data_IF_419493990653
#
_entry.id   IF_419493990653
#
_cell.length_a   1.000
_cell.length_b   1.000
_cell.length_c   1.000
_cell.angle_alpha   90.00
_cell.angle_beta   90.00
_cell.angle_gamma   90.00
#
_symmetry.space_group_name_H-M   'P 1'
#
loop_
_entity.id
_entity.type
_entity.pdbx_description
1 polymer ?
#
# COMPACT_ATOMS: atom_id res chain seq x y z
N UNK A 1 -10.91 -7.47 6.31
CA UNK A 1 -11.18 -5.97 6.73
C UNK A 1 -11.09 -4.92 5.74
N UNK A 2 -10.24 -4.53 4.92
CA UNK A 2 -10.33 -3.13 4.25
C UNK A 2 -10.07 -3.55 2.62
N UNK A 3 -10.80 -4.98 2.28
CA UNK A 3 -11.22 -5.47 1.13
C UNK A 3 -12.56 -5.07 0.63
N UNK A 4 -12.97 -4.23 1.64
CA UNK A 4 -14.67 -4.01 0.93
C UNK A 4 -15.41 -2.79 1.27
N UNK A 5 -13.96 -1.97 1.29
CA UNK A 5 -14.34 -0.69 1.49
C UNK A 5 -15.30 -0.01 0.09
N UNK A 6 -16.15 0.46 0.40
CA UNK A 6 -16.92 1.09 -0.84
C UNK A 6 -16.11 1.75 -1.71
N UNK A 7 -16.01 2.10 -3.31
CA UNK A 7 -15.45 3.26 -3.92
C UNK A 7 -15.64 4.53 -3.75
N UNK A 8 -14.54 5.52 -3.41
CA UNK A 8 -14.84 6.79 -2.56
C UNK A 8 -15.07 6.79 -1.06
N UNK A 9 -14.63 6.19 -0.64
CA UNK A 9 -14.86 6.21 0.75
C UNK A 9 -12.92 7.11 1.36
N UNK A 10 -13.07 8.23 2.36
CA UNK A 10 -12.34 9.09 2.70
C UNK A 10 -11.14 8.49 3.27
N UNK A 11 -11.17 7.02 3.64
CA UNK A 11 -10.20 6.02 4.17
C UNK A 11 -9.30 5.60 3.04
N UNK A 12 -7.80 6.60 3.81
CA UNK A 12 -6.38 6.16 2.95
C UNK A 12 -6.09 4.50 3.16
N UNK A 13 -6.98 3.99 2.98
CA UNK A 13 -6.68 2.37 2.65
C UNK A 13 -5.42 2.07 2.36
N UNK A 14 -4.78 2.64 1.37
CA UNK A 14 -3.65 2.30 0.20
C UNK A 14 -2.17 2.19 1.46
N UNK A 15 -2.46 3.06 2.55
CA UNK A 15 -1.19 2.97 3.24
C UNK A 15 -1.47 1.93 4.52
N UNK A 16 -2.00 0.56 3.98
CA UNK A 16 -1.78 -0.58 4.86
C UNK A 16 -1.27 -1.74 4.16
N UNK A 17 -0.30 -1.64 4.53
CA UNK A 17 0.51 -2.98 3.56
C UNK A 17 1.04 -3.96 4.99
N UNK A 18 1.87 -5.17 4.23
CA UNK A 18 2.23 -6.38 5.28
C UNK A 18 3.21 -5.85 6.09
N UNK A 19 3.60 -6.98 6.65
CA UNK A 19 5.06 -6.78 7.61
C UNK A 19 6.46 -6.75 6.73
N UNK A 20 5.95 -7.28 6.05
CA UNK A 20 7.21 -7.78 4.96
C UNK A 20 7.23 -6.35 3.95
N UNK A 21 7.05 -5.21 4.31
CA UNK A 21 6.63 -4.00 3.36
C UNK A 21 6.48 -4.46 1.84
N UNK A 22 5.30 -4.99 1.82
CA UNK A 22 5.19 -5.48 0.13
C UNK A 22 3.76 -5.24 0.20
N UNK A 23 3.37 -4.72 -0.73
CA UNK A 23 1.93 -5.09 -1.39
C UNK A 23 1.41 -5.98 -1.69
N UNK A 24 0.06 -6.24 -0.85
CA UNK A 24 -0.15 -7.49 -0.36
C UNK A 24 -1.26 -7.80 -2.19
N UNK A 25 -0.87 -9.24 -2.93
CA UNK A 25 -1.35 -9.74 -3.84
C UNK A 25 -2.87 -10.15 -3.61
N UNK A 26 -3.63 -9.22 -4.51
CA UNK A 26 -5.24 -9.54 -4.07
C UNK A 26 -5.73 -10.16 -5.18
N UNK A 27 -6.72 -11.15 -4.84
CA UNK A 27 -7.38 -12.30 -6.32
C UNK A 27 -8.59 -10.92 -7.16
N UNK A 28 -7.77 -10.17 -7.45
CA UNK A 28 -9.50 -9.26 -8.09
C UNK A 28 -8.19 -8.57 -9.28
N UNK A 29 -8.03 -8.06 -10.36
CA UNK A 29 -7.32 -8.04 -11.77
C UNK A 29 -6.56 -6.46 -11.36
N UNK A 30 -6.80 -5.87 -10.31
CA UNK A 30 -5.73 -4.88 -9.90
C UNK A 30 -4.49 -4.95 -8.63
N UNK A 31 -3.84 -5.73 -9.56
CA UNK A 31 -2.91 -6.67 -8.31
C UNK A 31 -2.38 -5.80 -7.75
N UNK A 32 -2.80 -4.81 -6.91
CA UNK A 32 -1.75 -3.66 -5.73
C UNK A 32 -0.75 -2.66 -6.97
N UNK A 33 -1.48 -2.73 -8.41
CA UNK A 33 -1.39 -1.63 -9.31
C UNK A 33 -1.36 0.12 -8.80
N UNK A 34 -2.78 -0.01 -8.48
CA UNK A 34 -3.67 1.27 -7.46
C UNK A 34 -2.68 1.93 -6.43
N UNK A 35 -2.64 0.66 -5.58
CA UNK A 35 -2.24 1.47 -4.23
C UNK A 35 -0.70 1.73 -4.10
N UNK A 36 0.50 0.66 -5.04
CA UNK A 36 1.64 1.32 -5.69
C UNK A 36 1.26 2.89 -6.15
N UNK A 37 0.83 3.16 -7.33
CA UNK A 37 0.25 4.26 -7.48
C UNK A 37 -0.11 5.46 -6.04
N UNK A 38 -0.75 5.19 -5.76
CA UNK A 38 -1.43 6.25 -4.78
C UNK A 38 -0.01 6.38 -3.20
N UNK A 39 0.92 5.29 -3.05
CA UNK A 39 1.81 4.96 -2.26
C UNK A 39 2.75 6.37 -2.95
N UNK A 40 3.24 5.81 -4.45
CA UNK A 40 4.33 6.55 -4.92
C UNK A 40 3.62 8.45 -4.70
N UNK A 41 2.60 8.52 -5.59
CA UNK A 41 2.06 10.02 -5.01
C UNK A 41 2.16 10.82 -3.91
N UNK A 42 2.31 9.55 -2.59
CA UNK A 42 2.96 10.15 -1.34
C UNK A 42 4.07 10.63 -1.32
N UNK A 43 4.52 10.17 -2.22
CA UNK A 43 6.59 10.15 -2.08
C UNK A 43 6.68 8.76 -1.11
N UNK A 44 6.11 7.50 -1.23
CA UNK A 44 6.54 6.79 -0.67
C UNK A 44 7.54 5.96 -2.03
N UNK A 45 8.75 5.51 -1.51
CA UNK A 45 9.95 4.77 -2.15
C UNK A 45 9.55 2.93 -2.13
N UNK A 46 9.98 2.77 -3.09
CA UNK A 46 10.17 1.03 -3.10
C UNK A 46 11.77 0.78 -3.53
N UNK A 47 12.26 0.18 -2.80
CA UNK A 47 13.64 -0.43 -3.49
C UNK A 47 13.44 -1.63 -4.67
N UNK A 48 14.70 -2.58 -4.73
CA UNK A 48 14.80 -3.63 -6.09
C UNK A 48 13.52 -4.07 -6.13
N UNK A 49 13.24 -4.81 -5.10
CA UNK A 49 12.70 -5.88 -4.79
C UNK A 49 10.89 -5.72 -5.05
N UNK A 50 11.04 -3.99 -4.75
CA UNK A 50 9.93 -3.86 -4.85
C UNK A 50 8.94 -3.24 -3.81
N UNK A 51 9.58 -3.36 -2.63
CA UNK A 51 9.17 -3.55 -1.13
C UNK A 51 9.35 -1.70 -0.91
N UNK A 52 8.28 -1.23 0.42
CA UNK A 52 8.61 -0.39 1.49
C UNK A 52 9.75 -0.21 2.13
N UNK A 53 11.03 0.19 2.47
CA UNK A 53 11.46 0.61 3.30
C UNK A 53 10.51 0.80 4.63
N UNK A 54 10.01 -0.01 5.58
CA UNK A 54 9.36 -0.06 6.61
C UNK A 54 10.16 0.82 7.63
N UNK A 55 11.25 1.16 8.14
CA UNK A 55 12.49 1.69 8.48
C UNK A 55 11.73 3.07 8.10
N UNK A 56 11.60 3.75 7.12
CA UNK A 56 11.45 4.73 7.35
C UNK A 56 10.10 5.37 7.23
N UNK A 57 9.27 4.67 6.55
CA UNK A 57 7.87 5.13 6.44
C UNK A 57 6.72 4.22 7.29
N UNK A 58 7.08 3.24 8.54
CA UNK A 58 5.91 3.05 9.00
C UNK A 58 5.75 4.11 10.28
N UNK A 59 3.94 3.97 10.87
CA UNK A 59 4.33 5.07 11.38
C UNK A 59 4.90 4.35 12.93
N UNK A 60 5.27 4.87 13.41
CA UNK A 60 5.68 5.10 14.89
C UNK A 60 4.68 5.94 16.01
N UNK A 61 4.21 5.38 16.89
CA UNK A 61 3.50 6.05 18.14
C UNK A 61 4.02 6.82 18.66
#
# INVERSE_FOLDING_TARGET
ALHRLPDGTGIPWHRVINARGEIARRAIPDDGTLQRMLLAREGVRFDREGRVPLARFRWTA
#
